data_IF_783434073564
#
_entry.id   IF_783434073564
#
_cell.length_a   1.000
_cell.length_b   1.000
_cell.length_c   1.000
_cell.angle_alpha   90.00
_cell.angle_beta   90.00
_cell.angle_gamma   90.00
#
_symmetry.space_group_name_H-M   'P 1'
#
loop_
_entity.id
_entity.type
_entity.pdbx_description
1 polymer ?
#
# COMPACT_ATOMS: atom_id res chain seq x y z
N UNK A 1 -16.81 5.92 -15.94
CA UNK A 1 -15.84 5.66 -14.91
C UNK A 1 -14.81 6.52 -15.07
N UNK A 2 -14.26 7.74 -14.27
CA UNK A 2 -12.63 8.30 -14.16
C UNK A 2 -11.59 6.73 -14.17
N UNK A 3 -10.96 6.75 -14.88
CA UNK A 3 -9.50 5.79 -14.78
C UNK A 3 -8.47 7.06 -13.62
N UNK A 4 -7.97 6.33 -12.82
CA UNK A 4 -6.79 7.26 -12.06
C UNK A 4 -5.74 6.74 -12.74
N UNK A 5 -5.10 7.76 -13.13
CA UNK A 5 -3.92 7.97 -14.30
C UNK A 5 -2.64 6.46 -13.27
N UNK A 6 -2.26 5.64 -13.32
CA UNK A 6 -1.29 4.51 -13.17
C UNK A 6 -0.07 6.01 -13.36
N UNK A 7 0.18 6.11 -12.06
CA UNK A 7 1.30 7.23 -11.31
C UNK A 7 2.32 6.09 -10.96
N UNK A 8 3.61 5.94 -10.46
CA UNK A 8 4.39 4.96 -9.67
C UNK A 8 4.13 4.54 -8.46
N UNK A 9 3.49 5.52 -7.64
CA UNK A 9 2.47 5.32 -6.28
C UNK A 9 1.56 3.87 -6.67
N UNK A 10 0.63 5.01 -7.69
CA UNK A 10 -0.57 3.67 -7.46
C UNK A 10 0.00 2.60 -8.36
N UNK A 11 1.06 2.49 -9.18
CA UNK A 11 1.54 1.18 -9.71
C UNK A 11 2.34 -0.12 -8.50
N UNK A 12 3.14 0.75 -7.38
CA UNK A 12 3.37 0.26 -6.52
C UNK A 12 2.27 -0.70 -5.13
N UNK A 13 1.36 0.52 -5.62
CA UNK A 13 -0.11 -0.14 -4.34
C UNK A 13 -0.86 -1.41 -4.93
N UNK A 14 -1.09 -1.53 -6.71
CA UNK A 14 -1.11 -2.19 -7.07
C UNK A 14 -0.34 -3.48 -6.96
N UNK A 15 0.49 -3.46 -7.36
CA UNK A 15 1.55 -4.76 -6.63
C UNK A 15 1.41 -4.93 -5.94
N UNK A 16 1.89 -4.19 -4.47
CA UNK A 16 1.26 -4.79 -3.30
C UNK A 16 0.16 -5.61 -3.01
N UNK A 17 -0.84 -4.97 -3.31
CA UNK A 17 -2.52 -5.58 -3.11
C UNK A 17 -2.02 -7.24 -4.06
N UNK A 18 -1.59 -6.82 -4.87
CA UNK A 18 -1.58 -8.24 -6.37
C UNK A 18 -0.96 -9.62 -4.86
N UNK A 19 0.22 -9.26 -4.07
CA UNK A 19 1.23 -9.97 -3.64
C UNK A 19 0.63 -10.23 -2.13
N UNK A 20 -0.33 -9.29 -1.73
CA UNK A 20 -1.04 -9.39 -0.20
C UNK A 20 -2.28 -10.59 -0.48
N UNK A 21 -2.59 -10.32 -2.26
CA UNK A 21 -3.65 -11.33 -2.04
C UNK A 21 -3.46 -12.71 -2.17
N UNK A 22 -2.49 -13.00 -2.99
CA UNK A 22 -1.47 -14.36 -3.33
C UNK A 22 -1.14 -14.62 -2.01
N UNK A 23 -0.94 -13.97 -0.88
CA UNK A 23 -0.09 -14.25 0.22
C UNK A 23 -0.52 -14.14 1.36
N UNK A 24 -1.94 -14.74 1.81
CA UNK A 24 -2.67 -14.12 2.91
C UNK A 24 -2.27 -14.28 4.38
N UNK A 25 -1.38 -15.13 4.45
CA UNK A 25 -0.48 -15.60 5.64
C UNK A 25 0.26 -14.42 5.87
N UNK A 26 0.52 -13.01 5.12
CA UNK A 26 1.81 -12.24 5.53
C UNK A 26 0.97 -10.82 5.48
N UNK A 27 -0.51 -10.86 5.36
CA UNK A 27 -0.93 -9.41 5.33
C UNK A 27 -1.11 -8.82 6.61
N UNK A 28 -1.33 -10.17 8.17
CA UNK A 28 -1.21 -9.73 9.34
C UNK A 28 -0.19 -8.84 9.76
N UNK A 29 1.08 -9.81 9.00
CA UNK A 29 2.53 -8.84 8.78
C UNK A 29 2.67 -7.76 8.80
N UNK A 30 1.87 -7.33 7.55
CA UNK A 30 2.36 -5.95 7.23
C UNK A 30 1.20 -5.25 7.65
N UNK A 31 0.02 -5.57 8.12
CA UNK A 31 -0.87 -4.72 8.54
C UNK A 31 -0.33 -3.86 10.36
N UNK A 32 0.34 -5.77 10.65
CA UNK A 32 1.11 -5.04 11.93
C UNK A 32 2.15 -4.08 12.10
N UNK A 33 2.97 -4.34 11.23
CA UNK A 33 4.28 -3.60 11.14
C UNK A 33 3.73 -2.01 10.49
N UNK A 34 2.97 -1.87 9.39
CA UNK A 34 3.10 -0.75 9.24
C UNK A 34 1.45 -0.01 9.31
N UNK A 35 0.68 -0.54 10.05
CA UNK A 35 -0.60 0.12 10.47
C UNK A 35 -1.51 -0.02 9.15
N UNK A 36 -2.09 0.82 9.12
CA UNK A 36 -3.11 1.76 7.96
C UNK A 36 -2.38 2.22 7.13
N UNK A 37 -2.67 1.26 5.86
CA UNK A 37 -1.73 1.76 4.55
C UNK A 37 -2.77 3.54 4.08
N UNK A 38 -2.29 4.30 3.31
CA UNK A 38 -3.22 5.17 2.72
C UNK A 38 -2.79 5.05 1.16
N UNK A 39 -3.96 4.97 0.66
CA UNK A 39 -3.80 4.59 -1.08
C UNK A 39 -4.14 5.37 -2.03
N UNK A 40 -3.70 5.81 -2.89
CA UNK A 40 -3.68 6.96 -3.82
C UNK A 40 -4.96 6.27 -4.78
N UNK A 41 -5.11 5.02 -5.20
CA UNK A 41 -5.82 4.31 -5.98
C UNK A 41 -6.92 3.63 -5.28
N UNK A 42 -7.84 3.99 -5.71
CA UNK A 42 -9.46 3.82 -4.76
C UNK A 42 -9.48 2.38 -5.06
N UNK A 43 -9.46 1.37 -6.17
CA UNK A 43 -9.08 -0.14 -6.13
C UNK A 43 -8.51 -0.67 -5.27
N UNK A 44 -7.35 -0.47 -4.80
CA UNK A 44 -6.31 -1.20 -4.22
C UNK A 44 -6.91 -0.65 -2.38
N UNK A 45 -6.99 0.75 -2.06
CA UNK A 45 -7.80 0.58 -1.02
C UNK A 45 -9.36 -0.09 -0.73
N UNK A 46 -9.89 -0.40 -1.58
CA UNK A 46 -10.81 -1.24 -1.58
C UNK A 46 -10.79 -2.62 -1.47
N UNK A 47 -9.70 -2.82 -2.30
CA UNK A 47 -8.99 -4.50 -1.93
C UNK A 47 -8.30 -4.47 -0.54
N UNK A 48 -7.72 -3.61 0.01
CA UNK A 48 -7.30 -3.43 1.37
C UNK A 48 -8.31 -3.81 2.32
N UNK A 49 -9.09 -3.19 2.34
CA UNK A 49 -10.48 -3.29 3.24
C UNK A 49 -11.09 -4.46 3.18
N UNK A 50 -11.00 -5.12 2.09
CA UNK A 50 -11.60 -5.98 1.95
C UNK A 50 -10.62 -7.23 2.78
N UNK A 51 -9.69 -7.46 2.58
CA UNK A 51 -8.73 -8.21 3.26
C UNK A 51 -8.55 -8.28 4.55
N UNK A 52 -8.40 -6.83 5.14
CA UNK A 52 -8.57 -6.39 6.67
C UNK A 52 -9.69 -7.10 6.83
N UNK A 53 -10.90 -6.87 6.49
CA UNK A 53 -12.22 -7.35 6.80
C UNK A 53 -12.51 -8.93 7.21
N UNK A 54 -11.69 -9.37 6.34
CA UNK A 54 -11.64 -10.89 6.25
C UNK A 54 -10.52 -11.35 7.69
N UNK A 55 -9.38 -10.74 7.65
CA UNK A 55 -8.72 -10.83 8.79
C UNK A 55 -9.83 -10.72 9.51
N UNK A 56 -10.34 -9.74 10.09
CA UNK A 56 -10.59 -9.09 11.78
C UNK A 56 -11.74 -9.93 11.92
N UNK A 57 -12.78 -10.92 11.01
CA UNK A 57 -13.86 -11.34 11.03
C UNK A 57 -13.58 -13.25 11.11
N UNK A 58 -12.36 -12.83 11.12
CA UNK A 58 -11.61 -14.35 10.83
C UNK A 58 -12.20 -15.79 9.84
N UNK A 59 -12.40 -14.68 8.50
CA UNK A 59 -12.48 -15.64 7.14
C UNK A 59 -11.61 -15.28 6.34
N UNK A 60 -10.73 -16.17 6.66
CA UNK A 60 -9.53 -16.22 5.52
C UNK A 60 -9.96 -16.70 4.48
N UNK A 61 -9.09 -15.93 3.10
CA UNK A 61 -8.50 -16.23 1.84
C UNK A 61 -7.54 -17.08 1.88
N UNK A 62 -7.60 -17.87 0.68
CA UNK A 62 -6.72 -19.12 0.40
C UNK A 62 -5.54 -18.54 -0.76
N UNK A 63 -5.68 -17.20 -1.24
CA UNK A 63 -5.29 -16.48 -2.50
C UNK A 63 -5.59 -17.30 -3.66
N UNK A 64 -6.00 -17.73 -4.11
CA UNK A 64 -7.05 -18.55 -5.47
C UNK A 64 -7.24 -17.41 -6.15
N UNK A 65 -6.83 -17.07 -7.39
CA UNK A 65 -7.62 -16.02 -8.13
C UNK A 65 -9.03 -16.26 -8.48
N UNK A 66 -9.84 -17.50 -8.39
CA UNK A 66 -10.98 -17.84 -7.94
C UNK A 66 -11.96 -17.16 -7.21
N UNK A 67 -11.56 -16.57 -6.28
CA UNK A 67 -11.97 -16.13 -5.12
C UNK A 67 -12.23 -14.56 -5.44
N UNK A 68 -11.77 -14.10 -6.27
CA UNK A 68 -11.66 -12.62 -6.69
C UNK A 68 -13.25 -12.62 -7.44
N UNK A 69 -13.94 -13.69 -7.93
CA UNK A 69 -15.49 -13.69 -8.52
C UNK A 69 -16.05 -13.06 -7.87
N UNK A 70 -16.20 -13.56 -6.61
CA UNK A 70 -17.15 -12.55 -5.37
C UNK A 70 -16.58 -10.60 -4.30
N UNK A 71 -15.68 -10.27 -5.02
CA UNK A 71 -15.35 -8.89 -4.99
C UNK A 71 -15.72 -8.21 -6.18
N UNK A 72 -16.29 -6.95 -5.69
CA UNK A 72 -16.39 -5.59 -6.69
C UNK A 72 -15.59 -5.62 -7.93
N UNK A 73 -16.70 -5.54 -9.03
CA UNK A 73 -16.13 -5.24 -10.28
C UNK A 73 -15.15 -4.72 -10.43
N UNK A 74 -15.29 -3.44 -9.75
CA UNK A 74 -14.00 -2.55 -9.64
C UNK A 74 -12.47 -3.23 -9.36
N UNK A 75 -12.44 -4.28 -8.46
CA UNK A 75 -11.14 -4.72 -7.82
C UNK A 75 -10.72 -6.25 -8.76
N UNK A 76 -12.00 -6.88 -9.42
CA UNK A 76 -11.95 -7.88 -9.53
C UNK A 76 -11.28 -7.58 -11.25
N UNK A 77 -12.13 -6.69 -11.70
CA UNK A 77 -11.73 -6.37 -13.25
C UNK A 77 -9.71 -5.90 -13.50
N UNK A 78 -9.56 -4.97 -12.31
CA UNK A 78 -8.23 -4.82 -12.05
C UNK A 78 -7.13 -5.57 -11.73
N UNK A 79 -7.72 -6.43 -11.11
CA UNK A 79 -6.30 -6.97 -9.98
C UNK A 79 -6.48 -8.88 -10.72
N UNK A 80 -7.23 -8.71 -11.28
CA UNK A 80 -7.51 -10.79 -11.66
C UNK A 80 -6.25 -10.56 -12.26
N UNK A 81 -6.14 -9.48 -13.74
CA UNK A 81 -4.80 -10.05 -14.55
C UNK A 81 -3.59 -9.82 -14.12
N UNK A 82 -3.45 -9.08 -12.80
CA UNK A 82 -2.30 -8.58 -12.64
C UNK A 82 -1.97 -10.00 -11.25
N UNK A 83 -2.71 -10.51 -10.52
CA UNK A 83 -2.95 -11.74 -10.22
C UNK A 83 -2.56 -12.95 -10.85
N UNK A 84 -3.19 -12.98 -11.71
CA UNK A 84 -3.10 -14.63 -12.68
C UNK A 84 -1.23 -13.73 -13.31
N UNK A 85 -1.08 -12.60 -13.59
CA UNK A 85 0.55 -12.36 -14.23
C UNK A 85 1.63 -13.09 -13.02
N UNK A 86 1.05 -12.37 -12.09
CA UNK A 86 2.24 -12.61 -10.75
C UNK A 86 2.23 -14.02 -10.53
N UNK A 87 0.84 -14.96 -10.76
CA UNK A 87 0.87 -16.08 -10.08
C UNK A 87 1.62 -17.57 -11.51
N UNK A 88 1.67 -16.76 -12.54
CA UNK A 88 2.37 -17.40 -13.49
C UNK A 88 3.99 -17.10 -13.58
N UNK A 89 3.96 -16.10 -13.36
CA UNK A 89 5.60 -16.10 -13.19
C UNK A 89 6.26 -16.85 -12.47
N UNK A 90 6.75 -17.83 -12.28
CA UNK A 90 7.53 -18.64 -11.33
C UNK A 90 8.73 -17.99 -10.75
N UNK A 91 8.77 -16.78 -10.87
CA UNK A 91 9.88 -15.96 -10.40
C UNK A 91 9.92 -15.68 -8.51
N UNK A 92 8.56 -16.37 -7.93
CA UNK A 92 7.62 -15.75 -7.05
C UNK A 92 7.21 -16.18 -6.06
N UNK A 93 8.79 -16.79 -5.09
CA UNK A 93 8.21 -16.98 -3.47
C UNK A 93 8.87 -15.41 -3.29
N UNK A 94 7.65 -14.87 -2.87
CA UNK A 94 7.50 -13.70 -2.13
C UNK A 94 7.93 -13.53 -1.04
N UNK A 95 9.20 -13.25 -0.52
CA UNK A 95 9.35 -13.60 0.73
C UNK A 95 8.82 -12.38 1.62
N UNK A 96 8.59 -13.10 2.80
CA UNK A 96 8.05 -11.73 3.97
C UNK A 96 8.88 -10.27 3.31
N UNK A 97 10.14 -10.36 3.73
CA UNK A 97 11.31 -9.20 3.40
C UNK A 97 10.92 -8.47 2.26
N UNK A 98 10.55 -9.08 0.87
CA UNK A 98 10.28 -8.25 0.04
C UNK A 98 9.11 -7.63 0.19
N UNK A 99 7.53 -7.99 1.05
CA UNK A 99 6.96 -7.51 0.64
C UNK A 99 6.59 -6.24 1.84
N UNK A 100 7.30 -6.44 2.54
CA UNK A 100 7.76 -5.48 3.68
C UNK A 100 8.48 -4.35 3.15
N UNK A 101 9.38 -5.06 2.46
CA UNK A 101 10.23 -3.90 1.59
C UNK A 101 9.50 -3.16 0.57
N UNK A 102 8.60 -3.43 -0.01
CA UNK A 102 7.67 -3.00 -0.57
C UNK A 102 6.55 -1.64 -0.22
N UNK A 103 5.87 -2.44 1.02
CA UNK A 103 5.07 -1.71 1.55
C UNK A 103 5.68 -0.29 2.59
N UNK A 104 7.23 -0.94 2.71
CA UNK A 104 7.75 0.71 3.33
C UNK A 104 8.37 1.54 1.89
N UNK A 105 8.64 0.84 1.00
CA UNK A 105 8.69 2.12 0.13
C UNK A 105 7.77 2.58 -0.74
N UNK A 106 6.41 1.92 -0.47
CA UNK A 106 5.00 2.55 -0.68
C UNK A 106 4.54 4.37 0.56
N UNK A 107 4.80 3.38 1.67
CA UNK A 107 4.82 4.44 2.93
C UNK A 107 6.04 5.81 2.73
N UNK A 108 7.24 5.67 2.44
CA UNK A 108 8.18 6.55 2.03
C UNK A 108 7.86 7.55 0.91
N UNK A 109 7.54 7.02 0.11
CA UNK A 109 6.92 7.41 -1.57
C UNK A 109 5.62 8.55 -0.73
N UNK A 110 4.66 7.78 -0.19
CA UNK A 110 3.72 8.93 0.29
C UNK A 110 4.02 10.27 1.09
N UNK A 111 4.97 9.64 2.51
CA UNK A 111 5.53 10.63 3.24
C UNK A 111 5.79 11.82 2.64
N UNK A 112 7.38 10.97 1.76
CA UNK A 112 8.24 11.95 0.50
C UNK A 112 6.84 13.07 -0.26
N UNK A 113 6.00 12.81 -0.89
CA UNK A 113 4.93 13.81 -1.53
C UNK A 113 4.55 14.34 -0.82
N UNK A 114 3.38 14.04 0.59
CA UNK A 114 2.91 15.14 1.84
C UNK A 114 3.92 16.28 2.01
N UNK A 115 5.58 15.58 2.22
CA UNK A 115 6.03 16.60 2.48
C UNK A 115 6.45 18.06 1.40
N UNK A 116 6.61 17.45 0.19
CA UNK A 116 6.57 18.49 -0.90
C UNK A 116 5.12 19.27 -0.98
N UNK A 117 4.23 18.70 -0.94
CA UNK A 117 2.90 19.32 -1.13
C UNK A 117 2.72 20.70 0.45
N UNK A 118 3.51 20.22 1.93
CA UNK A 118 3.33 21.30 3.11
C UNK A 118 4.50 22.08 2.50
N UNK A 119 5.35 22.19 2.00
CA UNK A 119 6.44 22.96 1.69
C UNK A 119 5.99 24.06 0.68
N UNK A 120 4.97 23.57 -0.79
CA UNK A 120 4.80 24.22 -1.31
C UNK A 120 3.56 25.35 -0.65
N UNK A 121 2.99 24.72 0.16
CA UNK A 121 1.39 25.52 1.06
C UNK A 121 2.28 26.38 1.60
N UNK A 122 3.43 26.30 2.36
CA UNK A 122 4.23 27.21 3.59
C UNK A 122 4.30 28.37 2.90
N UNK A 123 4.84 28.28 1.57
CA UNK A 123 5.15 29.65 0.65
C UNK A 123 4.10 30.69 0.76
N UNK A 124 2.74 29.94 1.17
CA UNK A 124 1.68 31.27 0.56
C UNK A 124 0.68 31.29 2.16
N UNK A 125 0.56 30.72 3.15
CA UNK A 125 0.58 30.38 4.37
C UNK A 125 0.22 31.75 5.10
N UNK A 126 -0.66 31.96 5.51
CA UNK A 126 -0.66 33.68 6.47
C UNK A 126 -0.25 32.88 8.26
N UNK A 127 0.06 31.70 8.39
CA UNK A 127 0.16 30.88 9.44
C UNK A 127 0.84 29.63 9.31
N UNK A 128 2.14 30.02 8.98
CA UNK A 128 2.98 28.55 8.66
C UNK A 128 2.88 27.36 9.85
N UNK A 129 2.63 28.07 10.65
CA UNK A 129 3.14 27.22 12.32
C UNK A 129 2.58 25.90 12.38
N UNK A 130 1.21 25.56 11.58
CA UNK A 130 0.56 24.39 11.63
C UNK A 130 1.07 23.10 10.64
N UNK A 131 1.29 23.81 9.57
CA UNK A 131 2.41 23.52 8.14
C UNK A 131 3.18 22.98 9.11
N UNK A 132 4.30 23.66 9.95
CA UNK A 132 5.55 23.30 10.31
C UNK A 132 5.61 22.31 10.58
N UNK A 133 4.48 22.28 12.11
CA UNK A 133 4.83 20.92 12.89
C UNK A 133 4.22 19.87 11.88
N UNK A 134 3.24 20.17 11.03
CA UNK A 134 2.90 18.58 10.52
C UNK A 134 4.37 18.16 9.56
N UNK A 135 5.13 18.42 8.89
CA UNK A 135 6.24 18.53 7.99
C UNK A 135 7.22 18.06 9.32
N UNK A 136 7.50 18.39 10.59
CA UNK A 136 8.10 17.80 11.84
C UNK A 136 7.36 16.11 11.89
N UNK A 137 6.32 16.00 11.89
CA UNK A 137 5.81 14.71 12.57
C UNK A 137 6.39 13.79 10.88
N UNK A 138 5.70 14.27 9.78
CA UNK A 138 6.40 14.09 8.30
C UNK A 138 7.76 12.91 8.41
N UNK A 139 8.74 14.40 8.59
CA UNK A 139 10.02 13.95 8.45
C UNK A 139 10.42 12.72 9.93
N UNK A 140 9.71 12.90 10.78
CA UNK A 140 10.06 11.62 11.67
C UNK A 140 9.59 10.66 11.22
N UNK A 141 8.46 10.30 10.88
CA UNK A 141 8.07 9.16 10.18
C UNK A 141 9.12 8.94 8.75
N UNK A 142 9.53 9.76 7.91
CA UNK A 142 10.27 9.08 6.91
C UNK A 142 11.83 8.93 7.52
N UNK A 143 11.99 9.04 8.94
CA UNK A 143 13.69 8.65 9.39
C UNK A 143 13.06 7.33 9.89
N UNK A 144 12.10 7.11 10.98
CA UNK A 144 11.26 6.22 11.13
C UNK A 144 11.49 4.69 10.09
N UNK A 145 10.89 4.90 8.93
CA UNK A 145 10.76 4.35 7.50
C UNK A 145 11.92 3.83 6.55
N UNK A 146 13.02 4.72 7.00
CA UNK A 146 14.14 4.76 6.18
C UNK A 146 15.24 3.67 7.03
N UNK A 147 14.90 4.12 8.40
CA UNK A 147 15.72 2.86 9.46
C UNK A 147 14.96 1.58 8.85
N UNK A 148 13.88 1.08 9.07
CA UNK A 148 13.47 0.00 8.68
C UNK A 148 13.42 -0.59 7.81
N UNK A 149 13.57 0.08 6.39
CA UNK A 149 14.53 -0.37 4.90
C UNK A 149 15.85 -0.97 5.65
N UNK A 150 17.04 -0.25 6.64
CA UNK A 150 18.28 -0.58 6.56
C UNK A 150 18.19 -1.60 7.90
N UNK A 151 17.35 -1.42 8.94
CA UNK A 151 17.75 -2.30 9.75
C UNK A 151 17.22 -3.49 9.34
N UNK A 152 17.16 -4.07 8.12
CA UNK A 152 16.27 -5.70 8.09
C UNK A 152 15.57 -5.73 9.28
N UNK A 153 14.55 -4.85 9.88
CA UNK A 153 14.02 -5.58 10.93
C UNK A 153 13.70 -7.16 11.33
#
# INVERSE_FOLDING_TARGET
>A
QRRVPETHLVRIERELMAYLFLNPTLFPVVHQTLGDLAFEDPSSETLWRILENRTLSAQPWTGDPAEMAQFPASVRDLFLPIVLKHRESKTDKITREILLELSIKHSLERVERELKEKESEIKFADDPGPLVLAMHGLQKEKLRLKSLLRGGV
#
